data_IF_584889015274
#
_entry.id   IF_584889015274
#
_cell.length_a   1.000
_cell.length_b   1.000
_cell.length_c   1.000
_cell.angle_alpha   90.00
_cell.angle_beta   90.00
_cell.angle_gamma   90.00
#
_symmetry.space_group_name_H-M   'P 1'
#
loop_
_entity.id
_entity.type
_entity.pdbx_description
1 polymer ?
#
# COMPACT_ATOMS: atom_id res chain seq x y z
N UNK A 1 -15.03 -2.78 1.94
CA UNK A 1 -14.96 -2.12 3.63
C UNK A 1 -14.04 -1.51 3.86
N UNK A 2 -12.64 -1.16 3.14
CA UNK A 2 -12.03 0.06 3.34
C UNK A 2 -12.59 1.17 2.15
N UNK A 3 -13.07 1.03 1.05
CA UNK A 3 -13.31 2.21 0.34
C UNK A 3 -14.87 2.09 -0.23
N UNK A 4 -15.43 3.56 -0.16
CA UNK A 4 -16.85 3.95 -0.89
C UNK A 4 -16.62 2.54 -1.89
N UNK A 5 -18.36 2.19 -2.40
CA UNK A 5 -18.69 1.21 -3.71
C UNK A 5 -18.45 2.23 -4.45
N UNK A 6 -17.45 1.40 -5.42
CA UNK A 6 -16.79 1.78 -6.92
C UNK A 6 -17.93 1.31 -7.91
N UNK A 7 -17.89 2.05 -8.82
CA UNK A 7 -18.89 2.40 -10.23
C UNK A 7 -17.97 0.76 -10.97
N UNK A 8 -18.76 0.63 -11.78
CA UNK A 8 -18.58 -0.82 -13.10
C UNK A 8 -17.26 -0.63 -13.68
N UNK A 9 -17.11 0.62 -14.17
CA UNK A 9 -16.13 1.15 -15.35
C UNK A 9 -14.73 1.51 -13.95
N UNK A 10 -14.47 1.68 -12.98
CA UNK A 10 -13.59 1.52 -12.09
C UNK A 10 -13.50 0.10 -12.00
N UNK A 11 -14.15 -0.41 -11.36
CA UNK A 11 -13.70 -2.26 -11.06
C UNK A 11 -13.28 -2.46 -12.24
N UNK A 12 -13.55 -2.64 -13.38
CA UNK A 12 -13.21 -3.24 -14.85
C UNK A 12 -11.44 -2.92 -15.03
N UNK A 13 -11.46 -1.42 -14.52
CA UNK A 13 -9.92 -1.49 -14.67
C UNK A 13 -8.78 -1.77 -13.40
N UNK A 14 -9.40 -1.29 -11.75
CA UNK A 14 -8.37 -2.29 -10.44
C UNK A 14 -8.92 -3.72 -11.38
N UNK A 15 -9.76 -4.91 -12.18
CA UNK A 15 -9.49 -5.96 -12.11
C UNK A 15 -8.54 -6.28 -13.45
N UNK A 16 -8.00 -5.25 -14.14
CA UNK A 16 -7.09 -5.59 -15.14
C UNK A 16 -5.39 -5.11 -14.90
N UNK A 17 -5.24 -5.00 -13.72
CA UNK A 17 -4.30 -3.93 -13.15
C UNK A 17 -3.94 -4.50 -11.82
N UNK A 18 -4.25 -5.05 -11.08
CA UNK A 18 -4.48 -5.82 -10.18
C UNK A 18 -4.14 -7.17 -10.11
N UNK A 19 -3.38 -8.17 -9.50
CA UNK A 19 -2.33 -7.80 -8.75
C UNK A 19 -0.96 -6.75 -9.37
N UNK A 20 -0.42 -5.72 -9.50
CA UNK A 20 0.07 -4.96 -9.97
C UNK A 20 1.28 -3.54 -9.35
N UNK A 21 2.12 -3.12 -9.91
CA UNK A 21 2.82 -1.77 -9.54
C UNK A 21 2.03 -0.36 -9.61
N UNK A 22 0.65 -0.62 -8.89
CA UNK A 22 -0.27 0.25 -8.74
C UNK A 22 -0.48 1.01 -7.67
N UNK A 23 -1.08 2.31 -7.08
CA UNK A 23 -1.83 2.12 -5.86
C UNK A 23 -2.92 3.34 -6.18
N UNK A 24 -3.95 3.04 -5.71
CA UNK A 24 -5.55 3.65 -6.59
C UNK A 24 -6.02 4.27 -5.32
N UNK A 25 -5.98 5.56 -5.81
CA UNK A 25 -6.48 6.61 -4.84
C UNK A 25 -8.29 6.59 -4.84
N UNK A 26 -9.17 5.80 -3.98
CA UNK A 26 -10.24 5.91 -4.12
C UNK A 26 -10.89 6.54 -2.77
N UNK A 27 -12.50 6.90 -3.12
CA UNK A 27 -12.91 7.45 -1.58
C UNK A 27 -12.95 6.37 -0.59
N UNK A 28 -12.66 7.17 0.39
CA UNK A 28 -12.73 6.38 1.61
C UNK A 28 -13.41 5.91 2.54
N UNK A 29 -14.15 4.49 2.95
CA UNK A 29 -15.24 3.95 3.66
C UNK A 29 -15.40 4.75 5.10
N UNK A 30 -16.79 4.90 6.13
CA UNK A 30 -16.84 5.63 7.27
C UNK A 30 -16.01 4.40 8.34
N UNK A 31 -16.32 3.55 7.77
CA UNK A 31 -15.55 1.85 8.64
C UNK A 31 -14.01 1.89 8.40
N UNK A 32 -12.97 2.95 8.14
CA UNK A 32 -11.91 3.06 8.16
C UNK A 32 -11.08 3.92 9.72
N UNK A 33 -9.98 3.05 10.00
CA UNK A 33 -9.56 3.79 11.53
C UNK A 33 -9.55 4.84 11.56
N UNK A 34 -9.45 4.75 12.97
CA UNK A 34 -9.37 6.67 13.26
C UNK A 34 -8.31 7.60 12.60
N UNK A 35 -7.16 6.92 12.31
CA UNK A 35 -6.27 7.55 11.52
C UNK A 35 -6.35 8.01 9.93
N UNK A 36 -7.43 7.30 9.97
CA UNK A 36 -7.92 7.82 8.06
C UNK A 36 -9.02 8.85 8.25
N UNK A 37 -9.72 9.00 9.57
CA UNK A 37 -10.64 9.64 10.19
C UNK A 37 -11.14 11.11 8.91
N UNK A 38 -9.83 11.88 9.23
CA UNK A 38 -9.35 12.94 8.59
C UNK A 38 -9.85 12.71 6.92
N UNK A 39 -9.22 12.24 6.17
CA UNK A 39 -8.83 11.49 4.92
C UNK A 39 -10.55 11.31 3.95
N UNK A 40 -10.72 11.83 3.10
CA UNK A 40 -11.17 11.97 1.92
C UNK A 40 -11.46 10.37 0.75
N UNK A 41 -9.99 10.30 1.06
CA UNK A 41 -9.48 9.22 -0.09
C UNK A 41 -8.38 8.04 0.86
N UNK A 42 -8.45 7.20 0.35
CA UNK A 42 -7.36 6.41 0.71
C UNK A 42 -6.49 5.60 -0.25
N UNK A 43 -5.46 5.24 -0.44
CA UNK A 43 -4.31 4.48 -1.39
C UNK A 43 -4.51 2.92 -1.41
N UNK A 44 -5.17 2.00 -2.01
CA UNK A 44 -5.30 0.98 -2.29
C UNK A 44 -4.13 0.40 -3.23
N UNK A 45 -3.09 -0.36 -2.23
CA UNK A 45 -2.45 -0.97 -3.42
C UNK A 45 -2.27 -2.77 -3.56
N UNK A 46 -2.30 -3.54 -4.28
CA UNK A 46 -2.23 -5.21 -3.88
C UNK A 46 -1.19 -5.22 -5.04
N UNK A 47 0.03 -5.27 -4.66
CA UNK A 47 1.68 -5.78 -5.32
C UNK A 47 1.57 -7.23 -5.82
N UNK A 48 2.03 -7.45 -6.78
CA UNK A 48 2.37 -8.55 -7.39
C UNK A 48 3.77 -9.50 -6.60
N UNK A 49 3.85 -9.32 -5.57
CA UNK A 49 4.97 -10.03 -4.90
C UNK A 49 4.38 -10.96 -3.41
N UNK A 50 4.95 -12.76 -3.59
CA UNK A 50 4.56 -12.92 -2.69
C UNK A 50 4.71 -13.15 -1.51
N UNK A 51 5.76 -12.31 -1.03
CA UNK A 51 5.64 -12.25 0.33
C UNK A 51 4.69 -11.25 1.15
N UNK A 52 4.70 -10.00 0.05
CA UNK A 52 3.71 -8.96 0.93
C UNK A 52 2.03 -9.86 0.92
N UNK A 53 1.73 -10.34 0.01
CA UNK A 53 0.22 -11.30 -0.15
C UNK A 53 0.51 -12.16 0.82
N UNK A 54 1.29 -13.13 1.35
CA UNK A 54 1.34 -13.77 1.99
C UNK A 54 1.36 -13.56 3.87
N UNK A 55 2.24 -12.30 3.72
CA UNK A 55 2.14 -11.21 5.10
C UNK A 55 0.72 -11.27 5.52
N UNK A 56 -0.02 -10.86 4.22
CA UNK A 56 -1.79 -9.78 4.71
C UNK A 56 -2.19 -11.09 4.41
N UNK A 57 -2.41 -12.48 4.11
CA UNK A 57 -3.46 -13.38 3.89
C UNK A 57 -2.98 -14.01 5.75
N UNK A 58 -1.63 -14.39 6.40
CA UNK A 58 -1.48 -14.58 7.33
C UNK A 58 -1.97 -13.55 8.44
N UNK A 59 -2.01 -12.50 8.35
CA UNK A 59 -2.80 -11.29 9.28
C UNK A 59 -4.06 -11.05 9.30
N UNK A 60 -4.82 -11.65 7.87
CA UNK A 60 -5.99 -11.58 7.65
C UNK A 60 -6.98 -10.34 7.93
N UNK A 61 -6.01 -9.31 7.58
CA UNK A 61 -6.14 -7.96 8.01
C UNK A 61 -5.14 -7.17 6.68
N UNK A 62 -5.79 -5.95 5.94
CA UNK A 62 -5.05 -5.09 5.09
C UNK A 62 -3.39 -4.69 6.03
N UNK A 63 -2.53 -4.37 5.47
CA UNK A 63 -1.51 -3.55 5.95
C UNK A 63 -1.67 -2.09 5.74
N UNK A 64 -1.41 -0.87 6.87
CA UNK A 64 -1.16 0.30 6.36
C UNK A 64 0.51 0.22 6.35
N UNK A 65 0.95 0.76 4.94
CA UNK A 65 2.08 0.79 4.78
C UNK A 65 2.55 2.13 3.87
N UNK A 66 3.69 2.77 4.18
CA UNK A 66 4.39 3.92 3.38
C UNK A 66 5.48 3.39 2.55
N UNK A 67 5.47 4.06 1.31
CA UNK A 67 7.05 3.96 0.59
C UNK A 67 8.04 4.36 1.89
N UNK A 68 9.25 3.65 1.45
CA UNK A 68 10.24 3.95 2.04
C UNK A 68 11.29 5.18 1.36
N UNK A 69 11.16 6.21 2.18
CA UNK A 69 11.43 7.89 1.41
C UNK A 69 12.76 8.00 2.11
N UNK A 70 13.53 8.13 0.71
CA UNK A 70 15.03 8.87 1.15
C UNK A 70 15.26 10.21 0.91
N UNK A 71 15.56 11.09 1.37
CA UNK A 71 16.16 12.44 1.37
C UNK A 71 16.55 13.16 -0.21
N UNK A 72 17.14 12.47 -1.14
CA UNK A 72 18.04 12.91 -2.02
C UNK A 72 17.20 12.18 -3.49
N UNK A 73 17.47 13.04 -4.52
CA UNK A 73 17.09 12.59 -6.01
C UNK A 73 18.05 11.78 -6.12
N UNK A 74 17.26 10.09 -6.52
CA UNK A 74 17.88 8.90 -6.98
C UNK A 74 19.03 8.43 -7.12
N UNK A 75 18.82 7.74 -5.83
CA UNK A 75 19.91 6.54 -5.13
C UNK A 75 18.72 5.17 -5.79
N UNK A 76 19.34 4.22 -6.34
CA UNK A 76 19.47 2.74 -7.04
C UNK A 76 19.11 1.91 -5.86
N UNK A 77 19.53 2.12 -4.63
CA UNK A 77 19.51 1.71 -3.47
C UNK A 77 18.50 1.08 -2.26
N UNK A 78 17.75 1.54 -2.48
CA UNK A 78 16.65 1.34 -1.65
C UNK A 78 16.07 0.07 -1.25
N UNK A 79 16.44 -0.62 -2.62
CA UNK A 79 15.36 -1.80 -3.09
C UNK A 79 16.83 -2.99 -1.70
N UNK A 80 17.71 -2.86 -1.87
CA UNK A 80 18.62 -3.31 -1.21
C UNK A 80 18.63 -4.10 0.22
N UNK A 81 18.28 -5.07 0.82
CA UNK A 81 17.98 -5.36 2.10
C UNK A 81 18.98 -5.26 3.03
N UNK A 82 19.96 -5.64 2.93
CA UNK A 82 20.91 -4.98 3.74
C UNK A 82 21.48 -3.45 3.98
N UNK A 83 21.41 -3.13 3.07
CA UNK A 83 21.11 -1.87 2.75
C UNK A 83 20.33 -0.86 4.27
N UNK A 84 18.94 -1.52 3.61
CA UNK A 84 17.91 -1.10 4.76
C UNK A 84 17.78 -1.58 5.97
N UNK A 85 18.36 -2.63 6.50
CA UNK A 85 19.01 -2.66 7.55
C UNK A 85 19.76 -2.02 8.35
N UNK A 86 20.75 -1.69 7.50
CA UNK A 86 21.90 -0.67 7.86
C UNK A 86 21.19 0.22 8.41
N UNK A 87 20.20 1.32 7.63
CA UNK A 87 19.86 2.87 7.85
C UNK A 87 18.73 2.43 8.78
N UNK A 88 17.82 1.43 9.22
CA UNK A 88 16.57 1.47 9.41
C UNK A 88 16.38 0.71 10.84
N UNK A 89 17.43 -0.34 11.28
CA UNK A 89 17.42 -1.03 12.45
C UNK A 89 17.39 -0.34 13.78
N UNK A 90 18.04 0.92 13.87
CA UNK A 90 17.85 1.73 15.05
C UNK A 90 16.78 2.70 14.66
N UNK A 91 16.03 2.56 13.85
CA UNK A 91 14.81 3.81 13.45
C UNK A 91 13.09 3.15 14.10
N UNK A 92 13.44 1.49 13.92
CA UNK A 92 12.23 1.18 14.41
C UNK A 92 12.05 0.01 15.04
#
# INVERSE_FOLDING_TARGET
DYVKQIDTSTFKILKRALPGPYTFILPGAKTLPPAFKKKKTVGIRVPDNSIALEIVRVLGNPIISTSIHDDDEILEYTTDPELILEKWDKLV
#
